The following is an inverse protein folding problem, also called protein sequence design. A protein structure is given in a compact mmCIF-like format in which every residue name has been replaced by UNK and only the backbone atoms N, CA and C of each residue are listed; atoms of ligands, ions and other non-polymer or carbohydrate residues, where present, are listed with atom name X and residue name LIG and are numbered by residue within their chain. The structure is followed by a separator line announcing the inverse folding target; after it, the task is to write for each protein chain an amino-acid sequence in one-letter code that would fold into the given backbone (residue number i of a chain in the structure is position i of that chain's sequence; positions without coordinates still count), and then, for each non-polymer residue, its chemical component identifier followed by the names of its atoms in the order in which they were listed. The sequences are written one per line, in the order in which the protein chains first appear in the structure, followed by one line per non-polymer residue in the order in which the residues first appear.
data_IF_872506389163
#
_entry.id   IF_872506389163
#
_cell.length_a   1.000
_cell.length_b   1.000
_cell.length_c   1.000
_cell.angle_alpha   90.00
_cell.angle_beta   90.00
_cell.angle_gamma   90.00
#
_symmetry.space_group_name_H-M   'P 1'
#
loop_
_entity.id
_entity.type
_entity.pdbx_description
1 polymer ?
#
# COMPACT_ATOMS: atom_id res chain seq x y z
N UNK A 1 8.53 -18.60 2.49
CA UNK A 1 7.34 -18.53 2.10
C UNK A 1 6.86 -18.44 0.08
N UNK A 2 6.36 -19.33 0.28
CA UNK A 2 5.43 -19.67 -1.76
C UNK A 2 3.98 -19.94 -1.56
N UNK A 3 3.45 -20.16 -2.96
CA UNK A 3 2.14 -20.59 -3.41
C UNK A 3 1.92 -21.96 -2.63
N UNK A 4 0.86 -22.05 -2.16
CA UNK A 4 0.15 -23.26 -1.52
C UNK A 4 -1.14 -23.75 -2.84
N UNK A 5 -0.85 -24.78 -3.21
CA UNK A 5 -1.25 -25.85 -4.45
C UNK A 5 -2.06 -26.35 -3.30
N UNK A 6 -3.20 -26.50 -3.78
CA UNK A 6 -4.43 -27.28 -3.28
C UNK A 6 -5.39 -28.42 -4.73
N UNK A 7 -5.21 -29.49 -4.56
CA UNK A 7 -6.28 -30.24 -5.01
C UNK A 7 -6.90 -30.68 -4.10
N UNK A 8 -8.33 -30.70 -4.94
CA UNK A 8 -9.75 -30.87 -4.21
C UNK A 8 -10.37 -32.10 -4.58
N UNK A 9 -10.87 -32.95 -3.97
CA UNK A 9 -11.90 -34.02 -4.71
C UNK A 9 -12.83 -34.16 -3.71
N UNK A 10 -14.01 -33.49 -4.01
CA UNK A 10 -15.33 -33.25 -3.43
C UNK A 10 -16.26 -34.35 -4.13
N UNK A 11 -16.95 -35.26 -3.41
CA UNK A 11 -17.82 -36.25 -3.50
C UNK A 11 -19.31 -35.73 -3.48
N UNK A 12 -20.55 -36.74 -4.14
CA UNK A 12 -21.30 -36.14 -4.45
C UNK A 12 -21.96 -36.85 -2.84
N UNK A 13 -21.39 -37.61 -1.94
CA UNK A 13 -21.59 -37.96 -0.54
C UNK A 13 -21.51 -36.93 0.68
N UNK A 14 -20.50 -35.47 -0.12
CA UNK A 14 -20.20 -34.70 0.43
C UNK A 14 -19.03 -34.80 1.60
N UNK A 15 -18.03 -35.94 0.66
CA UNK A 15 -16.79 -36.05 1.56
C UNK A 15 -16.00 -35.67 0.27
N UNK A 16 -15.04 -34.90 1.19
CA UNK A 16 -14.04 -34.03 0.55
C UNK A 16 -12.34 -34.55 0.58
N UNK A 17 -11.86 -34.72 -0.39
CA UNK A 17 -10.21 -35.13 -0.03
C UNK A 17 -9.33 -33.95 -0.65
N UNK A 18 -8.80 -33.80 0.23
CA UNK A 18 -8.14 -32.24 0.31
C UNK A 18 -6.36 -32.52 0.17
N UNK A 19 -5.29 -32.52 -0.77
CA UNK A 19 -3.98 -32.46 -1.14
C UNK A 19 -3.60 -31.10 -1.16
N UNK A 20 -2.32 -30.99 -0.18
CA UNK A 20 -2.14 -29.64 -0.19
C UNK A 20 -0.53 -29.36 -0.42
N UNK A 21 0.27 -28.62 -1.06
CA UNK A 21 1.58 -28.65 -1.77
C UNK A 21 1.91 -27.03 -1.27
N UNK A 22 2.89 -27.27 -0.26
CA UNK A 22 3.54 -26.41 -0.19
C UNK A 22 4.86 -26.05 0.35
N UNK A 23 5.39 -25.19 0.81
CA UNK A 23 7.11 -24.91 0.82
C UNK A 23 7.33 -24.40 2.43
N UNK A 24 7.86 -25.76 2.81
CA UNK A 24 8.65 -25.26 4.26
C UNK A 24 9.60 -25.42 4.55
N UNK A 25 10.60 -24.35 5.42
CA UNK A 25 11.89 -24.31 5.62
C UNK A 25 12.69 -24.49 3.88
N UNK A 26 12.18 -24.41 3.17
CA UNK A 26 12.73 -24.43 1.83
C UNK A 26 12.53 -25.65 0.90
N UNK A 27 11.73 -26.90 1.78
CA UNK A 27 11.87 -28.15 1.28
C UNK A 27 10.30 -28.17 1.23
N UNK A 28 9.44 -28.71 -0.51
CA UNK A 28 8.47 -28.86 -0.60
C UNK A 28 7.84 -30.41 0.01
N UNK A 29 6.93 -29.79 0.96
CA UNK A 29 5.94 -30.88 1.69
C UNK A 29 4.76 -31.42 0.83
N UNK A 30 4.15 -32.36 1.03
CA UNK A 30 2.64 -32.35 0.71
C UNK A 30 1.77 -33.12 1.82
N UNK A 31 0.37 -32.82 2.26
CA UNK A 31 -0.46 -33.23 3.18
C UNK A 31 -1.83 -33.78 2.36
N UNK A 32 -2.14 -34.75 2.95
CA UNK A 32 -3.07 -35.14 1.84
C UNK A 32 -4.32 -35.35 3.58
N UNK A 33 -5.86 -34.72 3.18
CA UNK A 33 -6.47 -35.01 4.15
C UNK A 33 -8.09 -35.45 3.84
N UNK A 34 -9.00 -36.43 4.43
CA UNK A 34 -10.08 -36.58 3.79
C UNK A 34 -11.09 -35.84 4.95
N UNK A 35 -12.14 -35.51 4.62
CA UNK A 35 -13.18 -34.78 5.64
C UNK A 35 -14.57 -35.36 5.12
N UNK A 36 -15.39 -35.49 5.92
CA UNK A 36 -16.51 -36.11 6.27
C UNK A 36 -17.57 -35.26 5.90
N UNK A 37 -17.62 -34.03 6.36
CA UNK A 37 -18.47 -32.73 6.30
C UNK A 37 -17.86 -31.38 6.11
N UNK A 38 -18.62 -30.67 5.85
CA UNK A 38 -18.03 -29.15 5.48
C UNK A 38 -18.89 -28.39 6.17
N UNK A 39 -17.87 -27.12 6.94
CA UNK A 39 -16.56 -26.57 6.54
C UNK A 39 -15.68 -27.31 7.19
N UNK A 40 -14.79 -28.31 6.41
CA UNK A 40 -13.69 -28.10 6.37
C UNK A 40 -12.66 -27.69 7.33
N UNK A 41 -11.65 -28.07 8.10
CA UNK A 41 -10.56 -27.18 8.43
C UNK A 41 -9.57 -27.46 8.22
N UNK A 42 -8.44 -27.47 7.20
CA UNK A 42 -6.88 -27.87 7.19
C UNK A 42 -5.99 -27.26 7.86
N UNK A 43 -5.58 -27.64 9.22
CA UNK A 43 -4.00 -26.98 9.65
C UNK A 43 -2.58 -27.33 8.75
N UNK A 44 -2.30 -26.41 8.02
CA UNK A 44 -0.87 -26.77 8.14
C UNK A 44 0.32 -25.82 8.59
N UNK A 45 1.35 -25.91 8.51
CA UNK A 45 2.58 -25.37 9.32
C UNK A 45 2.71 -24.12 8.87
N UNK A 46 2.36 -23.17 7.49
CA UNK A 46 2.40 -22.18 6.99
C UNK A 46 0.84 -21.26 7.14
N UNK A 47 -0.47 -21.97 7.56
CA UNK A 47 -1.51 -21.54 8.12
C UNK A 47 -2.30 -22.67 8.26
N UNK A 48 -4.04 -21.97 8.56
CA UNK A 48 -4.76 -22.70 8.17
C UNK A 48 -6.15 -22.23 7.11
N UNK A 49 -6.44 -23.70 6.58
CA UNK A 49 -7.28 -23.24 5.27
C UNK A 49 -8.88 -23.97 5.70
N UNK A 50 -9.58 -22.91 5.48
CA UNK A 50 -11.37 -23.21 5.62
C UNK A 50 -12.10 -23.38 4.47
N UNK A 51 -12.34 -24.64 4.30
CA UNK A 51 -13.52 -24.99 2.80
C UNK A 51 -14.31 -25.11 3.19
N UNK A 52 -15.54 -24.15 2.60
CA UNK A 52 -17.05 -24.36 2.84
C UNK A 52 -17.40 -24.57 1.69
N UNK A 53 -19.09 -24.90 1.30
CA UNK A 53 -19.63 -25.26 0.41
C UNK A 53 -20.06 -23.81 -0.07
N UNK A 54 -20.19 -23.51 -1.56
CA UNK A 54 -21.06 -22.64 -1.63
C UNK A 54 -22.35 -22.78 -2.17
N UNK A 55 -23.20 -22.19 -0.84
CA UNK A 55 -24.75 -22.31 -0.72
C UNK A 55 -25.55 -21.72 -2.32
N UNK A 56 -24.73 -21.16 -2.67
CA UNK A 56 -25.33 -20.15 -4.58
C UNK A 56 -25.63 -21.21 -4.96
N UNK A 57 -25.15 -22.68 -5.08
CA UNK A 57 -24.47 -23.88 -6.16
C UNK A 57 -25.10 -24.93 -5.69
N UNK A 58 -25.78 -25.58 -6.72
CA UNK A 58 -26.29 -27.30 -6.26
C UNK A 58 -25.34 -28.13 -5.94
N UNK A 59 -25.82 -28.99 -5.32
CA UNK A 59 -24.76 -30.13 -4.98
C UNK A 59 -24.64 -30.88 -6.03
N UNK A 60 -23.35 -31.52 -6.02
CA UNK A 60 -22.65 -32.25 -7.63
C UNK A 60 -23.45 -33.49 -7.73
N UNK A 61 -23.69 -33.68 -8.80
CA UNK A 61 -23.70 -34.97 -8.73
C UNK A 61 -23.03 -36.06 -9.21
N UNK A 62 -22.17 -35.54 -9.56
CA UNK A 62 -20.61 -36.85 -9.77
C UNK A 62 -19.28 -36.06 -9.03
N UNK A 63 -18.38 -36.75 -9.03
CA UNK A 63 -17.07 -35.62 -8.51
C UNK A 63 -16.52 -35.10 -8.90
N UNK A 64 -16.17 -33.86 -7.66
CA UNK A 64 -15.91 -32.53 -8.44
C UNK A 64 -14.31 -32.48 -8.62
N UNK A 65 -13.48 -32.41 -9.45
CA UNK A 65 -11.83 -32.65 -9.06
C UNK A 65 -11.68 -30.85 -9.31
N UNK A 66 -10.86 -29.81 -8.82
CA UNK A 66 -10.66 -28.35 -8.21
C UNK A 66 -9.29 -28.65 -7.98
N UNK A 67 -8.91 -27.22 -8.69
CA UNK A 67 -7.87 -26.65 -8.25
C UNK A 67 -8.06 -25.52 -7.85
N UNK A 68 -6.81 -25.38 -6.32
CA UNK A 68 -6.56 -24.09 -5.95
C UNK A 68 -5.47 -23.30 -5.98
N UNK A 69 -5.20 -22.45 -5.71
CA UNK A 69 -3.83 -21.74 -5.68
C UNK A 69 -3.91 -20.89 -5.01
N UNK A 70 -3.19 -20.72 -3.91
CA UNK A 70 -2.98 -19.54 -2.78
C UNK A 70 -1.57 -19.19 -3.03
N UNK A 71 -1.81 -17.69 -3.36
CA UNK A 71 -0.68 -17.09 -3.29
C UNK A 71 -0.46 -16.14 -2.74
N UNK A 72 0.67 -15.23 -2.39
CA UNK A 72 1.29 -14.03 -1.62
C UNK A 72 0.58 -12.83 -2.36
N UNK A 73 -0.26 -12.11 -1.68
CA UNK A 73 -0.62 -10.85 -1.95
C UNK A 73 0.68 -9.70 -3.15
N UNK A 74 2.59 -10.26 -2.69
CA UNK A 74 3.38 -9.75 -3.37
C UNK A 74 3.21 -10.42 -5.00
N UNK A 75 3.02 -11.67 -4.75
CA UNK A 75 3.08 -12.49 -5.95
C UNK A 75 2.32 -12.65 -7.25
N UNK A 76 0.58 -11.92 -6.60
CA UNK A 76 -0.23 -11.55 -7.36
C UNK A 76 -0.14 -10.14 -7.69
N UNK A 77 0.52 -9.18 -7.16
CA UNK A 77 0.22 -8.06 -7.27
C UNK A 77 1.60 -7.76 -8.65
N UNK A 78 2.46 -8.77 -8.74
CA UNK A 78 3.53 -9.01 -9.55
C UNK A 78 3.55 -9.13 -11.24
N UNK A 79 1.90 -10.06 -10.84
CA UNK A 79 1.16 -11.04 -11.94
C UNK A 79 0.05 -9.36 -12.59
N UNK A 80 -0.22 -9.19 -12.24
CA UNK A 80 -0.96 -7.69 -12.59
C UNK A 80 -0.36 -6.63 -12.93
N UNK A 81 1.18 -6.54 -12.50
CA UNK A 81 1.98 -5.63 -12.78
C UNK A 81 2.26 -5.72 -14.21
N UNK A 82 2.55 -6.99 -13.91
CA UNK A 82 3.10 -7.66 -15.81
C UNK A 82 2.16 -6.84 -16.79
N UNK A 83 0.85 -7.30 -16.56
CA UNK A 83 -0.25 -7.24 -17.98
C UNK A 83 -0.83 -5.51 -17.92
N UNK A 84 -0.33 -4.58 -16.82
CA UNK A 84 -0.61 -3.07 -16.21
C UNK A 84 0.57 -2.54 -17.97
N UNK A 85 -0.39 -1.68 -18.15
CA UNK A 85 0.24 -0.68 -19.35
C UNK A 85 -0.02 0.45 -18.92
N UNK A 86 0.41 1.78 -18.63
CA UNK A 86 0.53 2.81 -18.58
C UNK A 86 0.95 3.77 -19.48
N UNK A 87 -0.23 4.74 -20.07
CA UNK A 87 0.78 5.05 -21.76
C UNK A 87 -0.18 6.84 -21.79
N UNK A 88 1.12 7.89 -21.92
CA UNK A 88 0.12 9.41 -22.08
C UNK A 88 -0.55 8.87 -23.41
N UNK A 89 -1.58 10.09 -23.91
CA UNK A 89 -2.48 9.86 -25.23
C UNK A 89 -2.00 10.55 -26.20
N UNK A 90 -1.35 11.30 -26.01
CA UNK A 90 -0.41 11.96 -26.85
C UNK A 90 0.97 12.43 -25.92
N UNK A 91 2.11 13.19 -26.82
CA UNK A 91 3.57 13.34 -25.96
C UNK A 91 3.40 14.54 -25.06
N UNK A 92 1.93 15.67 -25.79
CA UNK A 92 1.73 16.93 -25.01
C UNK A 92 0.66 16.91 -23.85
N UNK A 93 -0.17 15.59 -23.87
CA UNK A 93 -1.22 15.32 -23.33
C UNK A 93 -0.54 15.39 -21.39
N UNK A 94 -1.65 15.92 -20.89
CA UNK A 94 -1.67 15.18 -19.18
C UNK A 94 -2.43 14.30 -18.77
N UNK A 95 -3.43 13.28 -19.48
CA UNK A 95 -3.99 12.63 -19.66
C UNK A 95 -3.36 10.96 -19.97
N UNK A 96 -3.22 10.07 -19.48
CA UNK A 96 -2.41 9.32 -19.48
C UNK A 96 -4.04 7.56 -19.43
N UNK A 97 -3.74 6.71 -20.39
CA UNK A 97 -4.21 6.06 -20.54
C UNK A 97 -3.95 4.90 -19.80
N UNK A 98 -4.71 4.00 -18.80
CA UNK A 98 -4.28 3.09 -17.92
C UNK A 98 -4.83 1.41 -18.94
N UNK A 99 -4.06 0.37 -19.16
CA UNK A 99 -4.86 -0.68 -19.63
C UNK A 99 -4.89 -2.13 -19.12
N UNK A 100 -4.94 -2.67 -18.27
CA UNK A 100 -5.29 -4.39 -18.05
C UNK A 100 -5.79 -5.12 -18.62
N UNK A 101 -4.79 -6.21 -18.90
CA UNK A 101 -5.31 -7.85 -18.90
C UNK A 101 -5.35 -8.48 -18.06
N UNK A 102 -6.85 -8.99 -18.05
CA UNK A 102 -6.96 -9.83 -17.28
C UNK A 102 -7.99 -11.25 -17.94
N UNK A 103 -8.12 -12.21 -17.60
CA UNK A 103 -9.45 -13.69 -17.88
C UNK A 103 -10.68 -12.51 -17.24
N UNK A 104 -10.80 -11.98 -16.36
CA UNK A 104 -11.95 -11.60 -15.79
C UNK A 104 -11.98 -10.39 -16.08
N UNK A 105 -13.20 -9.58 -16.72
CA UNK A 105 -13.36 -8.49 -16.60
C UNK A 105 -13.76 -7.63 -15.23
N UNK A 106 -14.42 -8.25 -14.39
CA UNK A 106 -14.76 -7.50 -13.06
C UNK A 106 -13.38 -6.91 -12.40
N UNK A 107 -12.50 -8.17 -12.34
CA UNK A 107 -10.92 -8.31 -11.81
C UNK A 107 -10.40 -7.44 -12.16
N UNK A 108 -10.49 -6.92 -13.45
CA UNK A 108 -9.63 -6.25 -14.03
C UNK A 108 -9.87 -4.97 -13.61
N UNK A 109 -11.19 -4.39 -13.99
CA UNK A 109 -12.17 -2.78 -13.06
C UNK A 109 -11.82 -3.14 -11.46
N UNK A 110 -11.81 -3.85 -10.89
CA UNK A 110 -11.23 -3.99 -9.47
C UNK A 110 -10.19 -3.37 -9.02
N UNK A 111 -9.39 -3.97 -10.14
CA UNK A 111 -7.87 -3.84 -9.77
C UNK A 111 -7.33 -2.18 -10.28
N UNK A 112 -8.04 -1.84 -11.22
CA UNK A 112 -8.01 -0.12 -11.80
C UNK A 112 -8.62 0.91 -11.10
N UNK A 113 -9.78 0.22 -10.87
CA UNK A 113 -9.88 1.37 -9.51
C UNK A 113 -9.55 1.22 -8.67
N UNK A 114 -8.86 0.34 -8.06
CA UNK A 114 -8.09 0.61 -6.57
C UNK A 114 -6.87 1.28 -6.60
N UNK A 115 -6.24 0.69 -7.68
CA UNK A 115 -5.22 1.53 -8.03
C UNK A 115 -4.94 2.81 -8.68
N UNK A 116 -6.17 3.79 -8.76
CA UNK A 116 -6.79 5.05 -8.85
C UNK A 116 -6.57 4.90 -7.51
N UNK A 117 -7.12 4.55 -6.72
CA UNK A 117 -7.63 5.10 -5.29
C UNK A 117 -6.27 5.46 -4.41
N UNK A 118 -5.74 4.29 -4.37
CA UNK A 118 -3.91 4.44 -4.06
C UNK A 118 -3.54 5.52 -4.44
N UNK A 119 -3.27 5.49 -5.78
CA UNK A 119 -2.50 6.79 -6.49
C UNK A 119 -2.42 8.09 -5.76
N UNK A 120 -3.92 8.05 -5.50
CA UNK A 120 -4.44 9.67 -5.36
C UNK A 120 -4.61 10.08 -4.07
N UNK A 121 -4.45 8.57 -2.96
CA UNK A 121 -4.01 8.78 -1.85
C UNK A 121 -2.54 9.31 -1.66
N UNK A 122 -1.76 7.74 -2.00
CA UNK A 122 -0.55 8.35 -2.07
C UNK A 122 0.08 9.67 -2.41
N UNK A 123 -0.25 10.01 -3.88
CA UNK A 123 0.01 11.68 -4.42
C UNK A 123 -0.57 12.62 -3.22
N UNK A 124 -1.42 12.78 -2.88
CA UNK A 124 -1.69 13.55 -1.36
C UNK A 124 -1.22 13.17 -0.18
N UNK A 125 -0.28 11.95 0.62
CA UNK A 125 0.70 11.67 0.98
C UNK A 125 1.85 12.54 1.19
N UNK A 126 2.26 12.69 0.08
CA UNK A 126 3.41 13.07 -0.53
C UNK A 126 3.42 14.41 -0.65
N UNK A 127 2.63 15.18 -1.37
CA UNK A 127 1.68 16.92 -1.11
C UNK A 127 2.23 16.90 0.09
N UNK A 128 1.55 16.64 1.35
CA UNK A 128 1.16 17.05 2.54
C UNK A 128 2.75 16.65 3.19
N UNK A 129 3.15 15.78 3.05
CA UNK A 129 4.51 16.06 3.52
C UNK A 129 5.21 17.00 3.10
N UNK A 130 5.91 16.96 1.80
CA UNK A 130 6.09 18.46 0.90
C UNK A 130 5.78 19.46 1.88
N UNK A 131 4.63 19.88 2.00
CA UNK A 131 3.91 21.13 2.75
C UNK A 131 4.63 21.68 4.05
N UNK A 132 4.43 20.01 5.10
CA UNK A 132 4.61 19.69 5.94
C UNK A 132 6.57 20.43 6.36
N UNK A 133 7.19 19.83 5.32
CA UNK A 133 9.03 19.78 5.29
C UNK A 133 9.07 21.55 5.05
N UNK A 134 8.25 22.18 4.10
CA UNK A 134 8.20 23.29 4.29
C UNK A 134 7.90 24.65 5.41
N UNK A 135 7.00 23.80 5.50
CA UNK A 135 6.72 24.80 7.19
C UNK A 135 7.34 24.78 7.95
N UNK A 136 8.21 23.42 8.39
CA UNK A 136 8.83 23.30 9.55
C UNK A 136 10.35 24.21 8.87
N UNK A 137 10.58 24.48 7.78
CA UNK A 137 11.66 24.90 7.57
C UNK A 137 11.36 26.15 7.82
N UNK A 138 10.50 26.47 7.19
CA UNK A 138 10.09 28.20 7.40
C UNK A 138 10.32 28.60 8.58
N UNK A 139 9.52 27.54 9.63
CA UNK A 139 9.70 28.24 10.83
C UNK A 139 10.81 27.94 11.70
N UNK A 140 11.85 26.95 11.43
CA UNK A 140 12.83 27.13 11.82
C UNK A 140 13.90 28.50 11.23
N UNK A 141 13.78 28.97 10.35
CA UNK A 141 14.59 30.20 9.58
C UNK A 141 13.71 31.40 10.02
N UNK A 142 12.69 31.32 10.16
CA UNK A 142 12.06 32.40 11.50
C UNK A 142 12.60 32.38 12.45
N UNK A 143 13.16 31.48 13.45
CA UNK A 143 13.08 31.54 14.56
C UNK A 143 15.14 31.74 14.86
N UNK A 144 15.34 31.63 13.48
CA UNK A 144 17.34 32.17 13.15
C UNK A 144 16.74 33.73 12.85
N UNK A 145 15.91 34.03 12.26
CA UNK A 145 16.12 35.61 11.59
C UNK A 145 15.99 36.24 12.94
N UNK A 146 14.78 35.60 13.90
CA UNK A 146 14.65 36.64 15.20
C UNK A 146 15.61 36.41 16.06
N UNK A 147 16.40 35.27 16.59
CA UNK A 147 17.74 35.69 17.14
C UNK A 147 18.76 36.09 16.80
N UNK A 148 18.94 36.16 15.14
CA UNK A 148 20.04 37.14 15.19
C UNK A 148 19.59 38.75 15.06
N UNK A 149 18.17 39.23 15.10
CA UNK A 149 17.83 40.30 14.95
C UNK A 149 17.85 40.80 16.19
N UNK A 150 16.99 40.52 17.28
CA UNK A 150 17.70 40.35 18.39
C UNK A 150 18.69 41.04 19.03
N UNK A 151 19.66 39.57 18.97
CA UNK A 151 21.16 39.71 18.70
C UNK A 151 21.88 40.95 18.27
N UNK A 152 21.63 41.50 17.14
CA UNK A 152 21.69 43.10 16.63
C UNK A 152 21.25 43.68 17.53
N UNK A 153 19.90 44.01 17.27
CA UNK A 153 19.48 45.01 18.44
C UNK A 153 20.06 45.10 19.70
N UNK A 154 20.37 44.42 20.22
CA UNK A 154 21.01 44.38 21.54
C UNK A 154 23.09 44.98 21.28
N UNK A 155 22.90 44.28 20.20
CA UNK A 155 24.67 44.81 19.62
C UNK A 155 24.67 46.38 19.16
N UNK A 156 23.51 47.06 18.58
CA UNK A 156 23.06 48.43 18.11
C UNK A 156 22.73 48.97 19.74
N UNK A 157 22.23 48.69 20.87
CA UNK A 157 21.67 49.32 21.90
C UNK A 157 23.18 49.80 22.68
N UNK A 158 24.08 48.55 22.99
CA UNK A 158 25.16 49.24 23.78
C UNK A 158 26.21 49.86 22.86
N UNK A 159 26.22 49.61 21.59
CA UNK A 159 26.77 50.62 20.88
C UNK A 159 26.26 51.92 21.41
N UNK A 160 25.05 52.37 21.05
CA UNK A 160 24.39 53.75 21.14
C UNK A 160 24.80 54.25 22.78
N UNK A 161 25.06 53.35 23.54
CA UNK A 161 24.79 53.53 25.12
C UNK A 161 26.34 53.97 25.52
N UNK A 162 27.63 53.07 24.40
CA UNK A 162 28.81 53.26 24.71
C UNK A 162 29.42 54.78 23.73
N UNK A 163 28.39 54.90 22.46
CA UNK A 163 28.90 56.40 21.98
C UNK A 163 28.17 57.73 22.20
N UNK A 164 27.53 57.22 23.91
CA UNK A 164 26.90 58.50 24.46
C UNK A 164 25.67 59.32 23.08
N UNK A 165 25.28 57.83 22.26
CA UNK A 165 24.04 58.57 21.48
C UNK A 165 22.90 58.04 22.06
N UNK A 166 21.67 58.78 23.46
CA UNK A 166 20.99 58.49 23.91
C UNK A 166 19.42 58.45 23.15
N UNK A 167 19.84 59.88 22.62
CA UNK A 167 18.73 60.61 21.63
C UNK A 167 18.96 61.21 20.30
N UNK A 168 18.83 60.72 19.12
CA UNK A 168 18.62 61.74 17.98
C UNK A 168 17.71 62.32 17.41
N UNK A 169 16.54 61.59 18.40
CA UNK A 169 15.19 62.37 18.10
C UNK A 169 15.03 63.97 18.43
N UNK A 170 15.88 64.28 19.42
CA UNK A 170 15.83 65.71 19.74
C UNK A 170 16.72 66.82 19.38
N UNK A 171 17.50 66.37 18.62
CA UNK A 171 18.77 67.60 18.18
C UNK A 171 18.65 67.31 16.41
N UNK A 172 16.95 66.93 15.69
CA UNK A 172 17.13 67.96 14.45
C UNK A 172 15.36 68.72 14.66
N UNK A 173 15.36 69.98 15.79
CA UNK A 173 14.58 70.56 16.03
C UNK A 173 15.19 71.73 16.58
N UNK A 174 16.54 72.39 15.59
CA UNK A 174 17.13 73.25 15.62
C UNK A 174 17.42 73.97 14.29
#
# INVERSE_FOLDING_TARGET
EGNIRLELIYSPTGQLTVTAFYIQNGDKQETTKSFDELPAILPLPVGVITISHNDSLPAPQEPVNLKAIISTPTAVAAGYRAGLTVAPISNTSTIATISVQNTHIQRASDFTQELIILYNQDTNTEKNEVAQKSADFIEERISIINHELGTTETELAEFKQRAGLTDISSDAQL
#
